data_IF_988927331436
#
_entry.id   IF_988927331436
#
_cell.length_a   1.000
_cell.length_b   1.000
_cell.length_c   1.000
_cell.angle_alpha   90.00
_cell.angle_beta   90.00
_cell.angle_gamma   90.00
#
_symmetry.space_group_name_H-M   'P 1'
#
loop_
_entity.id
_entity.type
_entity.pdbx_description
1 polymer ?
#
# COMPACT_ATOMS: atom_id res chain seq x y z
N UNK A 1 -6.57 -18.85 3.49
CA UNK A 1 -6.24 -18.82 2.48
C UNK A 1 -7.33 -20.63 2.59
N UNK A 2 -7.43 -21.17 1.47
CA UNK A 2 -8.19 -22.64 1.76
C UNK A 2 -7.25 -23.51 1.86
N UNK A 3 -7.45 -24.59 3.09
CA UNK A 3 -6.56 -25.25 4.12
C UNK A 3 -6.42 -26.68 2.80
N UNK A 4 -7.31 -26.83 2.37
CA UNK A 4 -7.45 -28.13 1.68
C UNK A 4 -6.65 -27.93 0.10
N UNK A 5 -6.37 -26.48 -0.35
CA UNK A 5 -5.54 -25.88 -1.48
C UNK A 5 -4.31 -26.19 -1.32
N UNK A 6 -4.10 -25.65 0.54
CA UNK A 6 -2.78 -26.09 0.65
C UNK A 6 -2.00 -27.34 0.93
N UNK A 7 -2.91 -28.05 1.82
CA UNK A 7 -2.45 -29.38 1.58
C UNK A 7 -1.97 -30.24 0.11
N UNK A 8 -2.58 -30.09 -0.56
CA UNK A 8 -2.63 -30.32 -2.35
C UNK A 8 -1.17 -29.57 -2.43
N UNK A 9 -1.28 -28.54 -2.65
CA UNK A 9 0.50 -27.86 -3.31
C UNK A 9 1.58 -28.90 -2.41
N UNK A 10 1.57 -28.70 -1.19
CA UNK A 10 2.53 -29.08 -0.16
C UNK A 10 3.09 -30.57 -0.70
N UNK A 11 1.74 -31.40 -0.94
CA UNK A 11 1.53 -32.80 -1.50
C UNK A 11 2.35 -32.88 -2.58
N UNK A 12 2.36 -31.73 -3.70
CA UNK A 12 3.09 -31.93 -4.90
C UNK A 12 4.21 -31.48 -4.85
N UNK A 13 4.89 -30.87 -3.92
CA UNK A 13 6.23 -30.28 -3.21
C UNK A 13 6.51 -29.09 -3.87
N UNK A 14 5.16 -28.46 -3.41
CA UNK A 14 5.39 -27.03 -3.42
C UNK A 14 5.24 -26.45 -1.75
N UNK A 15 6.36 -25.23 -1.94
CA UNK A 15 6.23 -24.92 -0.45
C UNK A 15 5.65 -23.38 -0.70
N UNK A 16 4.85 -23.95 0.60
CA UNK A 16 3.75 -22.81 0.75
C UNK A 16 4.28 -21.63 1.85
N UNK A 17 4.42 -20.51 1.51
CA UNK A 17 5.32 -19.57 2.43
C UNK A 17 4.80 -18.21 2.64
N UNK A 18 5.07 -17.53 3.37
CA UNK A 18 4.38 -15.90 3.42
C UNK A 18 5.42 -15.07 2.61
N UNK A 19 4.99 -13.92 2.50
CA UNK A 19 5.64 -12.94 1.69
C UNK A 19 7.19 -12.43 2.54
N UNK A 20 7.28 -12.15 4.05
CA UNK A 20 8.27 -11.85 4.68
C UNK A 20 9.53 -13.16 4.72
N UNK A 21 9.16 -14.36 4.51
CA UNK A 21 9.69 -15.15 4.28
C UNK A 21 10.33 -15.75 3.21
N UNK A 22 9.48 -15.20 1.99
CA UNK A 22 10.02 -15.57 0.53
C UNK A 22 10.57 -14.49 0.56
N UNK A 23 10.85 -13.25 0.50
CA UNK A 23 11.34 -12.12 0.12
C UNK A 23 12.63 -11.55 1.36
N UNK A 24 12.76 -12.64 2.44
CA UNK A 24 13.69 -12.48 3.56
C UNK A 24 13.72 -11.08 4.32
N UNK A 25 12.60 -10.52 4.48
CA UNK A 25 12.44 -9.55 4.92
C UNK A 25 12.67 -9.57 6.34
N UNK A 26 13.51 -8.37 7.25
CA UNK A 26 13.48 -8.24 8.60
C UNK A 26 11.86 -7.59 8.99
N UNK A 27 11.95 -7.66 10.34
CA UNK A 27 10.73 -7.46 10.78
C UNK A 27 10.56 -5.80 10.74
N UNK A 28 11.69 -5.30 10.74
CA UNK A 28 11.61 -3.82 10.07
C UNK A 28 10.77 -3.46 8.68
N UNK A 29 11.44 -3.98 7.72
CA UNK A 29 11.27 -4.14 6.61
C UNK A 29 9.65 -4.73 6.59
N UNK A 30 9.42 -5.45 6.92
CA UNK A 30 7.76 -5.63 6.95
C UNK A 30 6.94 -4.56 7.45
N UNK A 31 7.36 -4.10 8.54
CA UNK A 31 6.68 -2.92 9.39
C UNK A 31 6.35 -2.04 8.54
N UNK A 32 7.87 -1.52 8.02
CA UNK A 32 8.19 -0.45 6.79
C UNK A 32 6.82 -0.54 5.78
N UNK A 33 7.02 -1.60 5.19
CA UNK A 33 6.13 -1.60 4.03
C UNK A 33 4.75 -1.81 4.04
N UNK A 34 4.10 -2.50 5.25
CA UNK A 34 2.70 -2.73 5.95
C UNK A 34 2.23 -1.05 6.34
N UNK A 35 3.35 -0.30 6.96
CA UNK A 35 3.13 0.92 7.51
C UNK A 35 2.44 2.40 5.90
N UNK A 36 3.58 1.71 5.14
CA UNK A 36 3.51 2.91 3.19
C UNK A 36 1.93 1.86 3.00
N UNK A 37 1.75 0.65 2.80
CA UNK A 37 0.36 -0.35 2.45
C UNK A 37 -0.47 0.71 2.84
N UNK A 38 -0.75 1.07 4.24
CA UNK A 38 -1.64 1.29 5.35
C UNK A 38 -2.06 3.26 4.88
N UNK A 39 -0.53 3.64 4.81
CA UNK A 39 -0.99 5.22 4.14
C UNK A 39 -1.68 5.26 3.08
N UNK A 40 -0.92 4.52 1.57
CA UNK A 40 -1.76 4.67 0.28
C UNK A 40 -3.05 4.11 0.71
N UNK A 41 -3.19 3.38 1.20
CA UNK A 41 -4.93 2.97 1.40
C UNK A 41 -5.51 4.15 2.06
N UNK A 42 -5.38 4.80 3.00
CA UNK A 42 -6.52 5.27 3.95
C UNK A 42 -5.64 6.88 2.99
N UNK A 43 -4.81 7.11 2.14
CA UNK A 43 -5.06 8.77 1.46
C UNK A 43 -6.44 8.57 -0.07
N UNK A 44 -6.48 7.11 -0.18
CA UNK A 44 -7.28 7.01 -1.35
C UNK A 44 -8.66 6.63 -0.62
N UNK A 45 -9.54 5.95 0.08
CA UNK A 45 -10.42 5.86 1.26
C UNK A 45 -10.68 7.43 1.57
N UNK A 46 -10.03 8.35 2.03
CA UNK A 46 -10.22 9.24 2.73
C UNK A 46 -10.84 10.07 1.68
N UNK A 47 -9.78 10.29 0.01
CA UNK A 47 -10.35 11.00 -0.85
C UNK A 47 -11.62 10.43 -1.74
N UNK A 48 -11.82 9.04 -1.43
CA UNK A 48 -13.42 8.85 -2.30
C UNK A 48 -14.10 9.24 -0.56
N UNK A 49 -14.01 9.06 0.25
CA UNK A 49 -14.72 10.11 1.34
C UNK A 49 -15.41 11.29 1.11
N UNK A 50 -14.64 11.79 0.83
CA UNK A 50 -14.69 13.62 0.36
C UNK A 50 -15.08 13.38 -1.11
N UNK A 51 -15.55 12.63 -1.59
CA UNK A 51 -15.50 12.61 -3.36
C UNK A 51 -14.95 13.19 -4.38
N UNK A 52 -13.21 13.39 -3.68
CA UNK A 52 -12.84 14.20 -4.45
C UNK A 52 -12.27 13.31 -5.70
N UNK A 53 -12.39 13.92 -7.26
CA UNK A 53 -11.11 12.81 -8.21
C UNK A 53 -9.33 13.23 -7.96
N UNK A 54 -8.72 12.35 -8.40
CA UNK A 54 -7.29 12.56 -8.05
C UNK A 54 -6.70 13.62 -8.39
N UNK A 55 -7.52 14.24 -9.04
CA UNK A 55 -6.90 15.51 -9.86
C UNK A 55 -7.34 16.33 -8.87
N UNK A 56 -8.09 16.64 -8.84
CA UNK A 56 -9.09 17.58 -7.41
C UNK A 56 -8.18 17.66 -6.14
N UNK A 57 -7.89 16.43 -5.58
CA UNK A 57 -6.42 15.85 -4.37
C UNK A 57 -5.20 15.89 -5.10
N UNK A 58 -4.68 16.79 -5.84
CA UNK A 58 -3.62 16.99 -6.44
C UNK A 58 -3.31 18.54 -6.83
N UNK A 59 -4.35 19.11 -6.72
CA UNK A 59 -5.03 20.68 -6.84
C UNK A 59 -4.62 21.20 -5.30
N UNK A 60 -5.38 20.13 -4.33
CA UNK A 60 -5.41 21.18 -2.87
C UNK A 60 -4.31 20.60 -2.69
N UNK A 61 -3.14 19.28 -2.89
CA UNK A 61 -2.23 18.79 -2.72
C UNK A 61 -0.56 19.64 -3.18
N UNK A 62 -1.24 20.38 -4.31
CA UNK A 62 -0.33 21.54 -4.90
C UNK A 62 0.94 20.24 -5.60
N UNK A 63 0.58 19.26 -6.20
CA UNK A 63 0.71 18.25 -6.63
C UNK A 63 0.21 17.58 -8.31
N UNK A 64 0.82 16.88 -9.14
CA UNK A 64 0.10 16.34 -10.15
C UNK A 64 -0.99 15.03 -9.66
N UNK A 65 -2.16 15.21 -10.36
CA UNK A 65 -2.58 13.49 -10.40
C UNK A 65 -2.21 12.39 -10.64
N UNK A 66 -0.88 12.08 -11.66
CA UNK A 66 -0.04 11.26 -11.57
C UNK A 66 1.00 10.77 -10.57
N UNK A 67 1.37 12.04 -9.75
CA UNK A 67 1.58 11.75 -8.13
C UNK A 67 0.91 11.38 -7.16
N UNK A 68 -0.17 11.81 -7.42
CA UNK A 68 -1.21 10.98 -6.31
C UNK A 68 -1.64 9.92 -7.25
N UNK A 69 -1.67 9.62 -7.92
CA UNK A 69 -2.05 8.19 -8.22
C UNK A 69 -1.25 7.10 -7.68
N UNK A 70 0.43 7.71 -7.72
CA UNK A 70 1.43 6.53 -7.39
C UNK A 70 1.29 6.76 -6.02
N UNK A 71 1.08 7.64 -5.68
CA UNK A 71 0.61 8.02 -3.69
C UNK A 71 -0.27 6.60 -3.28
N UNK A 72 -1.46 6.68 -3.96
CA UNK A 72 -2.70 5.92 -3.75
C UNK A 72 -2.07 4.27 -4.31
N UNK A 73 -1.27 3.79 -4.97
CA UNK A 73 -0.50 2.92 -5.43
C UNK A 73 0.26 2.30 -4.50
N UNK A 74 0.93 3.37 -3.64
CA UNK A 74 1.64 2.58 -2.89
C UNK A 74 3.59 2.72 -3.69
N UNK A 75 3.59 3.50 -4.62
CA UNK A 75 4.61 3.08 -5.42
C UNK A 75 5.83 3.26 -4.84
N UNK A 76 6.60 2.43 -5.28
CA UNK A 76 8.53 2.26 -4.77
C UNK A 76 8.94 3.95 -4.93
N UNK A 77 8.25 4.64 -5.60
CA UNK A 77 8.93 6.02 -5.93
C UNK A 77 8.42 6.90 -4.29
N UNK A 78 7.27 6.35 -3.92
CA UNK A 78 6.79 7.26 -2.95
C UNK A 78 7.25 7.17 -1.50
N UNK A 79 7.55 8.42 -0.71
CA UNK A 79 8.49 8.54 0.37
C UNK A 79 6.95 8.56 1.62
N UNK A 80 7.27 7.99 2.74
CA UNK A 80 6.48 7.88 3.62
C UNK A 80 5.97 9.65 4.23
N UNK A 81 6.55 10.42 4.07
CA UNK A 81 6.17 11.91 4.11
C UNK A 81 5.69 12.28 3.01
N UNK A 82 5.44 11.89 2.01
CA UNK A 82 4.49 12.21 1.14
C UNK A 82 3.00 12.01 1.38
N UNK A 83 2.77 10.50 2.37
CA UNK A 83 1.78 9.92 2.54
C UNK A 83 0.67 10.63 3.46
N UNK A 84 1.65 11.71 4.44
CA UNK A 84 1.11 12.26 5.62
C UNK A 84 0.30 13.30 5.36
N UNK A 85 0.23 13.75 3.93
CA UNK A 85 -0.36 14.70 3.64
C UNK A 85 -2.03 15.16 3.94
N UNK A 86 -2.72 13.83 3.70
CA UNK A 86 -3.82 14.63 4.09
C UNK A 86 -4.31 14.60 5.30
N UNK A 87 -3.26 14.02 6.29
CA UNK A 87 -3.89 14.20 7.88
C UNK A 87 -3.75 15.74 7.98
N UNK A 88 -3.10 16.27 7.79
CA UNK A 88 -2.30 18.21 8.08
C UNK A 88 -3.38 18.93 7.90
N UNK A 89 -3.92 18.65 6.33
CA UNK A 89 -4.66 19.77 6.01
C UNK A 89 -5.89 19.57 6.06
N UNK A 90 -6.47 18.85 7.07
CA UNK A 90 -8.08 19.23 7.81
C UNK A 90 -7.69 19.68 9.52
#
# INVERSE_FOLDING_TARGET
MDKNKQQQLEAKGWVVTTPEEFLELTPEETAYIEVKLLLSRNLRERREMLNLSQQALADMLESSQSRVSKMEAGAPTVSLDLLDMLAVKT
#
